data_IF_743321351528
#
_entry.id   IF_743321351528
#
_cell.length_a   1.000
_cell.length_b   1.000
_cell.length_c   1.000
_cell.angle_alpha   90.00
_cell.angle_beta   90.00
_cell.angle_gamma   90.00
#
_symmetry.space_group_name_H-M   'P 1'
#
loop_
_entity.id
_entity.type
_entity.pdbx_description
1 polymer ?
#
# COMPACT_ATOMS: atom_id res chain seq x y z
N UNK A 1 22.09 -1.83 -5.17
CA UNK A 1 21.65 -2.07 -5.47
C UNK A 1 21.72 -3.76 -4.37
N UNK A 2 20.74 -4.24 -4.03
CA UNK A 2 20.19 -5.34 -3.30
C UNK A 2 19.55 -6.17 -3.91
N UNK A 3 19.26 -7.62 -3.86
CA UNK A 3 18.40 -8.41 -4.29
C UNK A 3 17.84 -9.29 -2.67
N UNK A 4 16.91 -9.16 -2.83
CA UNK A 4 15.91 -9.69 -1.50
C UNK A 4 15.29 -11.00 -2.74
N UNK A 5 15.19 -12.06 -1.98
CA UNK A 5 15.13 -13.43 -2.45
C UNK A 5 13.27 -14.15 -1.57
N UNK A 6 12.91 -13.88 -1.72
CA UNK A 6 11.41 -14.87 -1.11
C UNK A 6 10.77 -13.49 -0.89
N UNK A 7 10.90 -12.55 -1.55
CA UNK A 7 9.64 -11.49 -1.09
C UNK A 7 9.14 -11.41 -2.70
N UNK A 8 8.13 -12.06 -2.82
CA UNK A 8 7.11 -12.25 -3.83
C UNK A 8 5.94 -10.89 -3.65
N UNK A 9 6.09 -9.65 -3.93
CA UNK A 9 5.24 -8.78 -4.23
C UNK A 9 4.52 -8.73 -5.87
N UNK A 10 3.23 -9.02 -5.46
CA UNK A 10 2.45 -8.29 -7.06
C UNK A 10 2.47 -7.42 -8.08
N UNK A 11 2.72 -6.18 -6.81
CA UNK A 11 3.32 -5.00 -7.12
C UNK A 11 3.85 -4.10 -6.35
N UNK A 12 4.56 -3.03 -7.12
CA UNK A 12 5.58 -2.12 -6.51
C UNK A 12 5.17 -1.86 -5.10
N UNK A 13 5.63 -1.46 -4.05
CA UNK A 13 6.15 -1.11 -2.62
C UNK A 13 7.14 -0.16 -2.68
N UNK A 14 6.80 0.84 -2.03
CA UNK A 14 8.02 2.06 -1.25
C UNK A 14 7.94 2.10 -0.17
N UNK A 15 9.02 2.60 0.70
CA UNK A 15 8.84 3.03 1.87
C UNK A 15 9.82 4.27 2.10
N UNK A 16 9.31 5.21 3.37
CA UNK A 16 9.78 6.26 3.72
C UNK A 16 10.32 5.93 5.57
N UNK A 17 11.24 6.90 6.15
CA UNK A 17 11.62 6.45 7.58
C UNK A 17 10.56 5.92 8.26
N UNK A 18 9.43 6.85 7.87
CA UNK A 18 8.01 6.99 8.70
C UNK A 18 6.74 6.44 7.91
N UNK A 19 7.02 5.97 6.54
CA UNK A 19 5.31 5.31 6.19
C UNK A 19 6.04 3.98 5.11
N UNK A 20 5.35 3.12 5.11
CA UNK A 20 4.78 1.97 4.15
C UNK A 20 4.17 2.40 3.01
N UNK A 21 4.49 2.25 0.92
CA UNK A 21 3.55 2.51 0.69
C UNK A 21 3.26 1.71 0.09
N UNK A 22 1.96 1.35 -0.65
CA UNK A 22 1.69 0.78 -1.89
C UNK A 22 0.84 1.37 -3.25
N UNK A 23 1.10 1.11 -4.57
CA UNK A 23 0.63 1.71 -5.38
C UNK A 23 -0.65 0.58 -6.35
N UNK A 24 -1.11 1.35 -7.08
CA UNK A 24 -1.94 1.31 -7.87
C UNK A 24 -1.87 1.76 -8.98
N UNK A 25 -1.96 1.68 -10.73
CA UNK A 25 -2.03 2.11 -11.85
C UNK A 25 -2.78 1.54 -12.94
N UNK A 26 -3.71 2.15 -13.22
CA UNK A 26 -5.20 2.00 -14.05
C UNK A 26 -5.58 3.42 -14.90
N UNK A 27 -6.35 2.96 -15.61
CA UNK A 27 -6.89 3.86 -16.96
C UNK A 27 -7.73 5.10 -15.97
N UNK A 28 -8.10 4.77 -14.60
CA UNK A 28 -8.99 5.47 -14.00
C UNK A 28 -8.84 5.64 -12.93
N UNK A 29 -8.99 6.41 -11.76
CA UNK A 29 -8.51 6.74 -10.48
C UNK A 29 -9.35 6.05 -9.61
N UNK A 30 -10.31 5.18 -9.60
CA UNK A 30 -11.22 4.32 -9.12
C UNK A 30 -10.16 3.22 -8.70
N UNK A 31 -10.23 2.28 -9.46
CA UNK A 31 -9.28 1.64 -9.87
C UNK A 31 -8.02 1.26 -9.35
N UNK A 32 -7.06 2.45 -9.35
CA UNK A 32 -5.88 2.67 -9.23
C UNK A 32 -5.80 2.55 -7.33
N UNK A 33 -7.23 3.55 -6.45
CA UNK A 33 -7.70 3.56 -5.61
C UNK A 33 -7.79 2.18 -5.06
N UNK A 34 -8.56 1.30 -5.61
CA UNK A 34 -8.67 0.05 -4.85
C UNK A 34 -7.57 -0.88 -4.98
N UNK A 35 -6.70 -0.88 -6.18
CA UNK A 35 -5.54 -1.83 -6.35
C UNK A 35 -4.95 -1.54 -5.35
N UNK A 36 -4.17 0.29 -4.77
CA UNK A 36 -3.16 0.83 -3.93
C UNK A 36 -3.97 0.21 -2.46
N UNK A 37 -5.01 0.13 -2.32
CA UNK A 37 -6.07 -0.50 -0.80
C UNK A 37 -5.40 -2.19 -1.11
N UNK A 38 -5.91 -2.65 -1.83
CA UNK A 38 -5.87 -3.80 -1.60
C UNK A 38 -4.85 -4.60 -1.40
N UNK A 39 -3.29 -4.39 -1.86
CA UNK A 39 -2.59 -4.26 -1.24
C UNK A 39 -1.66 -3.91 -0.20
N UNK A 40 -2.17 -2.19 0.41
CA UNK A 40 -2.06 -2.12 1.40
C UNK A 40 -2.57 -3.04 2.80
N UNK A 41 -3.61 -3.82 2.35
CA UNK A 41 -4.40 -4.50 2.97
C UNK A 41 -3.74 -5.79 3.56
N UNK A 42 -3.13 -6.43 2.25
CA UNK A 42 -2.18 -7.50 2.37
C UNK A 42 -1.03 -7.42 2.93
N UNK A 43 -0.35 -5.81 2.75
CA UNK A 43 1.22 -5.58 3.64
C UNK A 43 0.82 -5.68 4.82
N UNK A 44 -0.15 -4.83 5.59
CA UNK A 44 -0.92 -4.75 7.15
C UNK A 44 -0.89 -6.16 7.22
N UNK A 45 -1.69 -6.77 6.57
CA UNK A 45 -1.91 -8.45 7.69
C UNK A 45 -1.10 -8.94 7.85
N UNK A 46 0.24 -9.10 6.74
CA UNK A 46 1.31 -9.58 7.26
C UNK A 46 1.98 -9.32 8.08
N UNK A 47 2.53 -7.84 8.20
CA UNK A 47 3.18 -7.18 8.87
C UNK A 47 2.82 -7.12 10.35
N UNK A 48 1.23 -6.58 10.87
CA UNK A 48 0.98 -6.61 12.07
C UNK A 48 0.48 -8.13 12.36
N UNK A 49 0.08 -8.87 11.54
CA UNK A 49 -0.19 -10.29 11.93
C UNK A 49 -1.80 -10.69 12.04
N UNK A 50 -2.69 -9.37 11.64
CA UNK A 50 -3.73 -9.20 11.85
C UNK A 50 -4.72 -9.78 11.07
N UNK A 51 -6.51 -9.83 11.16
CA UNK A 51 -6.81 -10.48 10.23
C UNK A 51 -6.38 -9.45 8.88
N UNK A 52 -7.43 -10.14 7.72
CA UNK A 52 -7.44 -8.87 6.36
C UNK A 52 -8.82 -7.77 6.96
N UNK A 53 -10.09 -8.38 7.54
CA UNK A 53 -11.25 -7.43 7.97
C UNK A 53 -10.88 -6.41 9.23
N UNK A 54 -9.46 -7.02 10.12
CA UNK A 54 -8.77 -5.85 10.93
C UNK A 54 -7.46 -4.89 10.51
N UNK A 55 -7.26 -5.92 8.93
CA UNK A 55 -6.18 -4.74 8.14
C UNK A 55 -6.56 -3.80 7.73
N UNK A 56 -7.90 -4.14 6.65
CA UNK A 56 -8.76 -3.51 6.13
C UNK A 56 -9.24 -2.13 7.30
N UNK A 57 -10.22 -2.75 8.21
CA UNK A 57 -10.40 -1.41 8.94
C UNK A 57 -9.28 -0.33 9.46
N UNK A 58 -8.29 -1.03 9.63
CA UNK A 58 -6.93 -0.25 10.42
C UNK A 58 -6.53 0.83 8.77
N UNK A 59 -6.17 0.07 7.51
CA UNK A 59 -6.10 0.78 6.60
C UNK A 59 -7.30 2.63 6.14
N UNK A 60 -8.63 1.54 6.81
CA UNK A 60 -9.80 2.92 6.69
C UNK A 60 -9.15 3.74 7.45
N UNK A 61 -9.17 3.25 8.69
CA UNK A 61 -9.01 4.76 10.04
C UNK A 61 -7.34 5.68 9.77
N UNK A 62 -6.73 5.22 9.21
CA UNK A 62 -5.06 5.54 9.48
C UNK A 62 -4.17 5.59 8.00
N UNK A 63 -5.01 4.88 7.12
CA UNK A 63 -4.22 4.92 5.66
C UNK A 63 -4.90 6.27 4.94
N UNK A 64 -3.68 6.25 4.14
CA UNK A 64 -3.87 7.79 3.36
C UNK A 64 -3.83 7.27 2.23
N UNK A 65 -4.62 7.43 1.02
CA UNK A 65 -4.70 7.66 -0.53
C UNK A 65 -4.21 9.04 -0.84
N UNK A 66 -3.28 9.11 -1.69
CA UNK A 66 -2.22 10.21 -2.51
C UNK A 66 -2.62 9.94 -4.19
N UNK A 67 -3.23 10.66 -4.65
CA UNK A 67 -2.76 10.79 -5.93
C UNK A 67 -1.11 10.97 -6.66
N UNK A 68 -0.91 9.74 -7.30
CA UNK A 68 0.85 10.20 -8.14
C UNK A 68 0.79 10.74 -9.30
N UNK A 69 -0.53 10.64 -10.29
CA UNK A 69 -0.15 11.33 -11.25
C UNK A 69 -1.43 11.34 -12.14
N UNK A 70 -1.91 12.09 -13.02
CA UNK A 70 -2.97 12.33 -13.26
C UNK A 70 -2.90 12.17 -15.20
N UNK A 71 -1.68 12.14 -15.91
CA UNK A 71 -1.70 12.64 -17.04
C UNK A 71 -0.74 11.96 -17.68
N UNK A 72 -0.26 10.88 -17.46
CA UNK A 72 0.54 9.68 -17.82
C UNK A 72 -1.11 8.83 -18.63
N UNK A 73 -1.08 7.86 -19.67
CA UNK A 73 -1.99 6.98 -20.22
C UNK A 73 -2.93 6.45 -19.23
N UNK A 74 -1.81 5.31 -18.12
CA UNK A 74 -2.50 5.54 -16.87
C UNK A 74 -2.54 6.27 -16.04
N UNK A 75 -3.51 6.35 -14.79
CA UNK A 75 -3.28 7.21 -13.78
C UNK A 75 -2.38 6.35 -12.77
N UNK A 76 -2.61 7.17 -11.43
CA UNK A 76 -2.07 6.48 -10.14
C UNK A 76 -2.13 6.83 -8.81
N UNK A 77 -2.61 5.95 -8.00
CA UNK A 77 -2.90 6.10 -6.62
C UNK A 77 -1.60 5.44 -5.79
N UNK A 78 -1.32 6.05 -4.79
CA UNK A 78 -0.52 5.08 -3.47
C UNK A 78 -1.35 5.11 -2.69
N UNK A 79 -0.99 4.25 -1.54
CA UNK A 79 -1.82 4.36 -0.41
C UNK A 79 -0.40 4.94 0.44
N UNK A 80 -0.63 5.08 1.87
CA UNK A 80 0.35 5.09 2.91
C UNK A 80 0.09 4.91 4.17
N UNK A 81 0.80 4.51 5.09
CA UNK A 81 0.15 4.05 6.35
C UNK A 81 1.68 4.21 6.97
N UNK A 82 1.71 4.69 8.82
CA UNK A 82 2.37 4.95 9.42
C UNK A 82 3.49 3.56 9.58
N UNK A 83 4.51 3.36 9.86
CA UNK A 83 4.94 2.48 10.05
C UNK A 83 4.70 1.85 11.63
N UNK A 84 4.94 2.78 12.44
CA UNK A 84 4.49 2.64 14.11
C UNK A 84 3.40 1.98 14.19
N UNK A 85 2.18 2.15 13.68
CA UNK A 85 1.15 1.54 13.85
C UNK A 85 1.10 0.06 13.06
N UNK A 86 2.40 -0.54 12.44
CA UNK A 86 2.00 -2.04 12.23
C UNK A 86 3.31 -2.46 12.17
N UNK A 87 4.31 -2.30 12.45
CA UNK A 87 5.58 -2.59 12.93
C UNK A 87 5.42 -2.89 14.16
N UNK A 88 5.62 -4.75 14.46
CA UNK A 88 5.80 -5.27 15.71
C UNK A 88 7.58 -4.77 15.75
N UNK A 89 7.41 -4.01 17.10
CA UNK A 89 9.05 -4.04 17.92
C UNK A 89 9.65 -5.45 18.12
#
# INVERSE_FOLDING_TARGET
>A
MAVLKGHGLSYPQAETPTHYITMGMAADLDRCAEMALREMITLVSQRAKISRENAYMLCSLAGNLRITQTVNREKGVHMMIAKNLIDVG
#
